data_IF_015537404125
#
_entry.id   IF_015537404125
#
_cell.length_a   1.000
_cell.length_b   1.000
_cell.length_c   1.000
_cell.angle_alpha   90.00
_cell.angle_beta   90.00
_cell.angle_gamma   90.00
#
_symmetry.space_group_name_H-M   'P 1'
#
loop_
_entity.id
_entity.type
_entity.pdbx_description
1 polymer ?
#
# COMPACT_ATOMS: atom_id res chain seq x y z
N UNK A 1 -3.38 -3.78 -17.44
CA UNK A 1 -2.61 -3.33 -18.65
C UNK A 1 -1.27 -4.44 -18.42
N UNK A 2 -0.52 -4.25 -17.45
CA UNK A 2 1.14 -4.58 -17.28
C UNK A 2 0.50 -6.33 -16.47
N UNK A 3 -0.44 -5.99 -15.78
CA UNK A 3 -0.56 -7.48 -15.13
C UNK A 3 -1.48 -8.11 -15.62
N UNK A 4 -2.40 -8.07 -17.19
CA UNK A 4 -2.77 -9.00 -18.18
C UNK A 4 -1.74 -8.63 -19.47
N UNK A 5 -0.63 -8.52 -19.58
CA UNK A 5 0.29 -8.66 -20.85
C UNK A 5 0.13 -7.30 -21.68
N UNK A 6 -0.96 -6.61 -21.33
CA UNK A 6 -1.24 -5.67 -22.49
C UNK A 6 -0.77 -4.56 -22.49
N UNK A 7 0.47 -4.20 -21.83
CA UNK A 7 1.27 -3.49 -21.50
C UNK A 7 2.82 -3.59 -21.18
N UNK A 8 4.34 -3.51 -21.87
CA UNK A 8 5.23 -3.81 -21.06
C UNK A 8 5.66 -2.72 -19.97
N UNK A 9 4.99 -1.65 -20.10
CA UNK A 9 4.90 -0.81 -19.22
C UNK A 9 4.61 -1.00 -17.74
N UNK A 10 5.39 -1.39 -16.50
CA UNK A 10 4.60 -1.30 -15.80
C UNK A 10 3.77 -0.20 -14.22
N UNK A 11 2.98 0.17 -13.78
CA UNK A 11 2.58 1.37 -13.39
C UNK A 11 3.84 1.87 -12.45
N UNK A 12 3.90 3.33 -12.19
CA UNK A 12 4.86 3.84 -11.53
C UNK A 12 4.48 3.18 -10.22
N UNK A 13 5.85 3.17 -9.22
CA UNK A 13 5.37 2.55 -7.65
C UNK A 13 4.62 3.85 -6.84
N UNK A 14 4.60 5.06 -7.44
CA UNK A 14 3.45 5.86 -6.97
C UNK A 14 2.48 5.71 -7.10
N UNK A 15 2.18 5.08 -8.25
CA UNK A 15 0.46 4.74 -8.76
C UNK A 15 0.23 3.50 -7.83
N UNK A 16 1.24 2.60 -7.83
CA UNK A 16 0.76 1.18 -7.43
C UNK A 16 1.12 1.62 -5.59
N UNK A 17 1.05 1.93 -4.92
CA UNK A 17 0.80 2.58 -3.41
C UNK A 17 0.20 3.21 -3.20
N UNK A 18 -1.28 3.93 -4.37
CA UNK A 18 -2.39 4.78 -3.60
C UNK A 18 -3.34 3.67 -3.00
N UNK A 19 -3.57 3.86 -1.87
CA UNK A 19 -3.48 5.13 -1.30
C UNK A 19 -2.75 5.68 -0.60
N UNK A 20 -1.65 4.89 -0.36
CA UNK A 20 -0.59 5.43 0.73
C UNK A 20 0.72 5.87 0.08
N UNK A 21 0.75 6.90 0.67
CA UNK A 21 1.76 8.21 -0.11
C UNK A 21 3.26 7.74 0.79
N UNK A 22 4.10 8.55 0.00
CA UNK A 22 5.77 8.43 1.17
C UNK A 22 6.01 9.81 0.99
N UNK A 23 6.45 10.09 2.38
CA UNK A 23 6.71 11.41 2.33
C UNK A 23 8.17 11.26 3.20
N UNK A 24 9.53 11.88 2.24
CA UNK A 24 10.69 11.21 2.65
C UNK A 24 10.91 12.66 3.50
N UNK A 25 11.50 12.27 4.70
CA UNK A 25 12.22 13.23 5.76
C UNK A 25 13.77 13.09 6.09
N UNK A 26 14.41 14.50 6.54
CA UNK A 26 15.80 14.01 6.47
C UNK A 26 16.15 13.01 7.38
N UNK A 27 15.70 12.23 7.92
CA UNK A 27 15.58 11.13 9.27
C UNK A 27 15.42 9.86 8.62
N UNK A 28 13.64 9.86 7.90
CA UNK A 28 12.88 8.56 7.74
C UNK A 28 11.94 8.59 6.60
N UNK A 29 11.59 7.92 6.49
CA UNK A 29 10.62 8.19 5.13
C UNK A 29 8.86 7.57 6.00
N UNK A 30 7.99 8.27 5.86
CA UNK A 30 6.47 8.35 6.54
C UNK A 30 5.86 7.81 5.47
N UNK A 31 5.18 6.80 5.66
CA UNK A 31 4.20 6.06 4.89
C UNK A 31 2.71 6.64 5.25
N UNK A 32 2.05 7.52 4.93
CA UNK A 32 0.61 8.53 5.06
C UNK A 32 -0.29 7.55 3.97
N UNK A 33 -1.46 7.78 5.00
CA UNK A 33 -2.86 6.96 3.96
C UNK A 33 -3.56 8.29 3.40
N UNK A 34 -3.47 8.52 2.26
CA UNK A 34 -3.90 9.63 1.32
C UNK A 34 -5.74 9.60 1.55
N UNK A 35 -6.86 9.86 2.07
CA UNK A 35 -7.87 10.41 1.83
C UNK A 35 -8.55 11.43 1.33
N UNK A 36 -8.99 11.34 0.27
CA UNK A 36 -9.70 12.51 -0.94
C UNK A 36 -10.98 11.75 -1.00
N UNK A 37 -11.95 13.19 -0.64
CA UNK A 37 -13.64 12.96 -1.16
C UNK A 37 -14.04 11.86 -2.34
N UNK A 38 -13.03 11.49 -3.70
CA UNK A 38 -13.28 10.62 -4.40
C UNK A 38 -13.42 9.36 -3.96
N UNK A 39 -12.67 8.81 -2.81
CA UNK A 39 -12.62 7.29 -2.37
C UNK A 39 -13.46 7.02 -1.63
N UNK A 40 -14.86 7.44 -1.60
CA UNK A 40 -15.84 6.66 -0.31
C UNK A 40 -16.47 5.49 -1.44
N UNK A 41 -16.15 5.13 -2.69
CA UNK A 41 -16.67 4.05 -3.70
C UNK A 41 -15.71 3.16 -3.07
N UNK A 42 -14.54 3.34 -2.78
CA UNK A 42 -13.45 2.58 -2.16
C UNK A 42 -13.30 2.17 -0.93
N UNK A 43 -13.81 3.05 -0.60
CA UNK A 43 -14.07 3.09 1.15
C UNK A 43 -14.76 2.07 1.44
N UNK A 44 -16.13 1.94 0.88
CA UNK A 44 -17.01 1.03 0.77
C UNK A 44 -16.92 -0.45 0.40
N UNK A 45 -16.12 -0.81 -0.33
CA UNK A 45 -15.92 -1.38 -0.97
C UNK A 45 -14.84 -2.47 0.10
N UNK A 46 -13.89 -1.33 0.98
CA UNK A 46 -12.97 -1.59 1.66
C UNK A 46 -13.53 -2.15 3.05
N UNK A 47 -14.86 -1.79 3.19
CA UNK A 47 -15.73 -1.64 4.49
C UNK A 47 -16.25 -2.75 4.56
N UNK A 48 -16.44 -3.43 3.19
CA UNK A 48 -16.90 -4.92 3.19
C UNK A 48 -15.86 -5.89 2.85
N UNK A 49 -14.64 -5.63 2.23
CA UNK A 49 -14.14 -6.90 2.73
C UNK A 49 -13.27 -7.16 4.19
N UNK A 50 -13.29 -6.15 5.07
CA UNK A 50 -12.32 -5.72 6.33
C UNK A 50 -11.12 -6.07 6.02
N UNK A 51 -10.56 -5.62 4.97
CA UNK A 51 -8.81 -6.10 4.56
C UNK A 51 -8.41 -4.43 5.26
N UNK A 52 -7.06 -4.77 6.01
CA UNK A 52 -5.97 -3.35 6.35
C UNK A 52 -5.46 -2.69 5.09
N UNK A 53 -5.37 -2.26 4.90
CA UNK A 53 -4.90 -1.44 4.00
C UNK A 53 -2.88 -1.32 3.19
N UNK A 54 -2.30 -1.94 4.73
CA UNK A 54 -1.11 -2.45 4.17
C UNK A 54 -1.06 -3.79 3.42
N UNK A 55 -2.46 -4.64 3.84
CA UNK A 55 -2.43 -5.61 2.91
C UNK A 55 -2.44 -6.11 1.58
N UNK A 56 -3.58 -4.72 1.21
CA UNK A 56 -4.60 -4.56 0.31
C UNK A 56 -2.92 -4.00 -1.05
N UNK A 57 -1.88 -2.91 -0.16
CA UNK A 57 -0.74 -2.71 -1.28
C UNK A 57 0.44 -3.57 -1.15
N UNK A 58 0.18 -4.84 -0.51
CA UNK A 58 1.59 -5.56 -0.22
C UNK A 58 2.51 -5.54 -1.36
N UNK A 59 2.00 -5.87 -2.53
CA UNK A 59 2.88 -6.10 -3.84
C UNK A 59 3.98 -4.42 -4.27
N UNK A 60 3.19 -3.32 -3.67
CA UNK A 60 3.85 -2.17 -3.46
C UNK A 60 4.71 -1.82 -2.66
N UNK A 61 4.36 -2.21 -1.56
CA UNK A 61 5.32 -1.89 -0.67
C UNK A 61 6.47 -3.31 -0.49
N UNK A 62 6.11 -4.38 -1.12
CA UNK A 62 7.61 -5.15 -1.15
C UNK A 62 8.19 -5.06 -2.31
N UNK A 63 7.43 -4.06 -3.70
CA UNK A 63 8.64 -3.76 -4.65
C UNK A 63 9.42 -2.51 -3.87
N UNK A 64 8.72 -1.47 -3.34
CA UNK A 64 9.57 -0.63 -2.69
C UNK A 64 10.72 -0.62 -1.48
N UNK A 65 10.49 -1.19 -0.46
CA UNK A 65 10.78 -1.61 1.09
C UNK A 65 11.18 -2.71 0.63
N UNK A 66 11.23 -4.15 -0.19
CA UNK A 66 11.58 -5.07 0.08
C UNK A 66 10.60 -6.00 0.72
N UNK A 67 11.16 -7.60 1.00
CA UNK A 67 10.35 -8.43 1.31
C UNK A 67 10.34 -8.46 2.82
N UNK A 68 11.85 -8.37 3.20
CA UNK A 68 12.03 -8.76 4.35
C UNK A 68 11.21 -7.19 5.49
N UNK A 69 11.38 -6.45 5.21
CA UNK A 69 10.64 -5.11 5.39
C UNK A 69 9.14 -5.17 5.62
N UNK A 70 8.45 -6.04 4.80
CA UNK A 70 6.99 -6.19 4.65
C UNK A 70 6.88 -7.52 5.75
N UNK A 71 7.78 -8.23 5.56
CA UNK A 71 7.48 -9.32 6.69
C UNK A 71 7.71 -9.22 8.10
N UNK A 72 8.67 -7.75 8.31
CA UNK A 72 8.78 -6.82 9.82
C UNK A 72 7.18 -6.21 10.20
N UNK A 73 6.85 -5.61 9.18
CA UNK A 73 5.48 -5.17 9.35
C UNK A 73 4.47 -5.73 9.57
N UNK A 74 4.34 -7.25 9.14
CA UNK A 74 3.56 -8.11 9.28
C UNK A 74 3.86 -8.17 10.40
N UNK A 75 4.91 -8.64 11.23
CA UNK A 75 4.87 -9.14 12.76
C UNK A 75 4.77 -7.76 13.73
N UNK A 76 4.72 -6.83 13.11
CA UNK A 76 4.27 -5.82 14.13
C UNK A 76 2.97 -5.25 13.96
N UNK A 77 2.26 -5.66 12.67
CA UNK A 77 0.72 -5.45 12.83
C UNK A 77 -0.05 -6.00 13.53
N UNK A 78 0.25 -7.85 13.74
CA UNK A 78 -0.15 -8.71 14.05
C UNK A 78 0.17 -8.72 16.11
N UNK A 79 0.95 -7.96 16.35
CA UNK A 79 1.43 -7.97 17.93
C UNK A 79 0.44 -6.57 18.32
N UNK A 80 0.23 -5.27 17.73
CA UNK A 80 -0.30 -4.75 17.95
C UNK A 80 -1.80 -5.04 17.81
N UNK A 81 -2.75 -6.08 17.26
CA UNK A 81 -3.93 -6.64 16.71
C UNK A 81 -4.16 -7.23 18.29
N UNK A 82 -3.56 -7.75 18.72
CA UNK A 82 -3.30 -8.52 19.93
C UNK A 82 -3.53 -8.26 21.37
#
# INVERSE_FOLDING_TARGET
AYLQKKTEWQKPISCHLYPVRVKEYSSFSALNYHKWHVCDAACSLGKELQIPIYKFVKDALIRKFGADWYRDLEAVAKKLRA
#
